data_IF_192925453644
#
_entry.id   IF_192925453644
#
_cell.length_a   1.000
_cell.length_b   1.000
_cell.length_c   1.000
_cell.angle_alpha   90.00
_cell.angle_beta   90.00
_cell.angle_gamma   90.00
#
_symmetry.space_group_name_H-M   'P 1'
#
loop_
_entity.id
_entity.type
_entity.pdbx_description
1 polymer ?
#
# COMPACT_ATOMS: atom_id res chain seq x y z
N UNK A 1 -28.00 -3.75 -18.46
CA UNK A 1 -27.57 -3.96 -19.55
C UNK A 1 -27.05 -2.65 -20.10
N UNK A 2 -25.39 -3.11 -20.03
CA UNK A 2 -24.60 -1.96 -20.72
C UNK A 2 -24.14 -2.79 -21.78
N UNK A 3 -23.66 -1.85 -23.05
CA UNK A 3 -23.10 -1.78 -24.12
C UNK A 3 -21.93 -1.91 -23.79
N UNK A 4 -20.89 -1.48 -22.78
CA UNK A 4 -19.65 -1.47 -22.81
C UNK A 4 -19.07 -1.05 -21.17
N UNK A 5 -17.97 -1.85 -20.84
CA UNK A 5 -17.41 -1.75 -19.48
C UNK A 5 -16.05 -1.35 -19.53
N UNK A 6 -15.43 -0.54 -18.83
CA UNK A 6 -14.16 0.10 -18.43
C UNK A 6 -14.29 -0.60 -17.42
N UNK A 7 -13.04 -0.92 -17.56
CA UNK A 7 -12.20 -2.03 -16.13
C UNK A 7 -10.16 -1.51 -16.30
N UNK A 8 -10.34 -1.55 -15.10
CA UNK A 8 -8.92 -0.79 -14.91
C UNK A 8 -8.17 -2.20 -14.16
N UNK A 9 -8.42 -2.98 -14.09
CA UNK A 9 -7.69 -4.11 -13.95
C UNK A 9 -8.27 -5.56 -14.88
N UNK A 10 -6.47 -5.56 -15.51
CA UNK A 10 -6.38 -6.81 -16.34
C UNK A 10 -6.96 -7.87 -15.75
N UNK A 11 -6.46 -8.12 -14.76
CA UNK A 11 -6.70 -9.39 -14.00
C UNK A 11 -8.11 -9.83 -14.14
N UNK A 12 -8.79 -8.81 -13.40
CA UNK A 12 -10.43 -8.75 -13.62
C UNK A 12 -10.88 -9.12 -14.17
N UNK A 13 -10.55 -8.08 -15.92
CA UNK A 13 -11.04 -8.61 -17.31
C UNK A 13 -10.82 -10.35 -17.51
N UNK A 14 -9.47 -10.79 -17.28
CA UNK A 14 -9.11 -12.33 -17.54
C UNK A 14 -10.15 -13.15 -16.53
N UNK A 15 -10.61 -12.71 -15.69
CA UNK A 15 -11.44 -13.69 -14.62
C UNK A 15 -13.22 -13.39 -15.49
N UNK A 16 -13.51 -12.46 -15.95
CA UNK A 16 -14.71 -12.11 -15.85
C UNK A 16 -14.82 -13.22 -17.64
N UNK A 17 -13.52 -12.89 -18.12
CA UNK A 17 -13.50 -13.72 -20.02
C UNK A 17 -13.36 -15.36 -19.57
N UNK A 18 -12.59 -15.35 -18.66
CA UNK A 18 -12.34 -17.04 -18.50
C UNK A 18 -13.32 -17.74 -17.84
N UNK A 19 -13.80 -17.32 -16.15
CA UNK A 19 -14.67 -17.52 -15.21
C UNK A 19 -16.01 -17.55 -16.02
N UNK A 20 -16.81 -16.82 -16.00
CA UNK A 20 -17.69 -15.96 -16.26
C UNK A 20 -18.44 -16.07 -17.85
N UNK A 21 -17.43 -16.12 -18.52
CA UNK A 21 -17.31 -15.66 -19.94
C UNK A 21 -18.13 -14.56 -20.70
N UNK A 22 -17.68 -13.77 -20.42
CA UNK A 22 -18.49 -12.15 -20.63
C UNK A 22 -17.84 -11.99 -21.83
N UNK A 23 -18.26 -11.61 -23.02
CA UNK A 23 -18.10 -11.14 -23.88
C UNK A 23 -16.55 -9.94 -24.01
N UNK A 24 -15.55 -10.75 -24.50
CA UNK A 24 -14.60 -9.41 -24.91
C UNK A 24 -14.61 -8.04 -25.46
N UNK A 25 -15.77 -8.01 -26.21
CA UNK A 25 -16.33 -6.89 -26.90
C UNK A 25 -16.98 -5.95 -26.18
N UNK A 26 -17.01 -6.69 -24.76
CA UNK A 26 -18.12 -5.79 -23.52
C UNK A 26 -17.33 -4.83 -22.89
N UNK A 27 -15.96 -5.68 -23.06
CA UNK A 27 -14.99 -5.21 -21.70
C UNK A 27 -13.61 -4.11 -22.52
N UNK A 28 -13.22 -3.54 -21.88
CA UNK A 28 -12.70 -2.43 -22.47
C UNK A 28 -11.39 -2.04 -21.19
N UNK A 29 -10.27 -2.23 -21.61
CA UNK A 29 -9.32 -1.44 -20.40
C UNK A 29 -8.68 -0.24 -20.71
N UNK A 30 -9.20 0.37 -19.30
CA UNK A 30 -8.81 2.06 -19.16
C UNK A 30 -8.23 1.92 -17.65
N UNK A 31 -6.46 2.41 -17.77
CA UNK A 31 -6.01 2.37 -16.86
C UNK A 31 -6.08 3.26 -15.63
N UNK A 32 -6.14 3.52 -14.57
CA UNK A 32 -5.89 4.85 -13.50
C UNK A 32 -5.35 5.79 -14.32
N UNK A 33 -5.96 6.74 -14.47
CA UNK A 33 -5.39 8.18 -15.06
C UNK A 33 -4.92 8.89 -14.32
N UNK A 34 -3.58 9.66 -13.59
CA UNK A 34 -3.31 10.35 -12.88
C UNK A 34 -2.55 11.54 -13.90
N UNK A 35 -2.37 12.70 -13.18
CA UNK A 35 -1.60 13.56 -13.87
C UNK A 35 -0.14 13.37 -14.34
N UNK A 36 0.64 13.82 -15.02
CA UNK A 36 1.91 13.56 -15.34
C UNK A 36 2.90 14.58 -14.53
N UNK A 37 3.73 13.23 -13.64
CA UNK A 37 5.05 14.22 -12.66
C UNK A 37 5.97 15.22 -14.02
N UNK A 38 6.22 15.79 -12.93
CA UNK A 38 6.72 16.73 -14.00
C UNK A 38 8.28 16.95 -12.93
N UNK A 39 9.51 17.29 -13.62
CA UNK A 39 11.05 17.30 -12.91
C UNK A 39 10.49 18.13 -11.29
N UNK A 40 10.14 19.17 -11.21
CA UNK A 40 9.76 19.74 -10.34
C UNK A 40 8.88 19.54 -9.25
N UNK A 41 8.07 18.33 -9.33
CA UNK A 41 7.21 17.73 -8.32
C UNK A 41 8.45 16.77 -8.04
N UNK A 42 9.10 15.59 -8.34
CA UNK A 42 10.11 15.14 -8.58
C UNK A 42 11.32 15.55 -7.31
N UNK A 43 11.89 16.83 -7.08
CA UNK A 43 12.46 17.50 -6.84
C UNK A 43 11.91 17.97 -5.40
N UNK A 44 10.66 18.14 -5.14
CA UNK A 44 10.20 18.84 -4.33
C UNK A 44 9.71 18.08 -3.13
N UNK A 45 9.81 16.35 -3.38
CA UNK A 45 9.63 15.20 -2.80
C UNK A 45 11.09 14.70 -1.74
N UNK A 46 10.72 14.59 -0.10
CA UNK A 46 11.53 14.08 0.63
C UNK A 46 12.38 13.46 0.57
N UNK A 47 13.70 13.64 1.07
CA UNK A 47 14.80 12.88 0.84
C UNK A 47 15.17 11.83 1.46
N UNK A 48 15.36 10.72 1.87
CA UNK A 48 15.67 9.44 2.31
C UNK A 48 15.23 10.09 4.07
N UNK A 49 16.20 10.89 4.44
CA UNK A 49 16.68 11.17 5.92
C UNK A 49 15.68 12.75 6.23
N UNK A 50 14.85 12.90 5.27
CA UNK A 50 13.79 14.08 5.63
C UNK A 50 12.29 13.04 6.38
N UNK A 51 12.51 11.68 5.79
CA UNK A 51 10.95 10.60 5.94
C UNK A 51 11.31 9.90 7.54
N UNK A 52 10.40 9.40 7.69
CA UNK A 52 10.48 9.22 9.04
C UNK A 52 8.80 8.14 9.27
N UNK A 53 9.53 6.99 9.52
CA UNK A 53 8.25 5.97 10.43
C UNK A 53 7.48 5.08 8.88
N UNK A 54 6.76 4.34 9.00
CA UNK A 54 5.68 3.17 8.43
C UNK A 54 4.46 4.08 8.77
N UNK A 55 3.71 3.47 7.36
CA UNK A 55 2.52 3.99 6.88
C UNK A 55 1.52 2.83 7.02
N UNK A 56 0.71 2.89 7.06
CA UNK A 56 -0.45 2.00 6.23
C UNK A 56 -1.82 3.27 6.13
N UNK A 57 -2.26 3.08 5.12
CA UNK A 57 -3.18 4.11 5.03
C UNK A 57 -4.68 3.55 4.13
N UNK A 58 -5.89 3.44 4.73
CA UNK A 58 -6.99 3.03 3.75
C UNK A 58 -8.46 3.12 4.48
N UNK A 59 -9.58 2.55 3.90
CA UNK A 59 -10.76 2.94 4.21
C UNK A 59 -11.60 1.87 4.99
N UNK A 60 -11.66 1.77 6.21
CA UNK A 60 -11.82 0.78 7.44
C UNK A 60 -13.32 0.36 6.55
N UNK A 61 -14.35 0.99 5.80
CA UNK A 61 -15.27 0.08 5.68
C UNK A 61 -15.29 -0.83 4.51
N UNK A 62 -14.10 -0.71 3.90
CA UNK A 62 -13.42 -2.49 3.47
C UNK A 62 -12.54 -3.10 4.03
N UNK A 63 -13.16 -4.55 4.33
CA UNK A 63 -12.68 -5.77 5.50
C UNK A 63 -11.16 -5.67 4.54
N UNK A 64 -10.41 -5.93 3.42
CA UNK A 64 -9.32 -6.11 3.67
C UNK A 64 -8.14 -5.42 4.58
N UNK A 65 -8.63 -4.42 4.70
CA UNK A 65 -8.10 -2.56 5.33
C UNK A 65 -7.80 -2.98 6.26
N UNK A 66 -9.18 -3.40 7.17
CA UNK A 66 -8.92 -3.97 8.53
C UNK A 66 -8.23 -4.64 8.74
N UNK A 67 -8.57 -6.05 8.06
CA UNK A 67 -7.48 -6.99 8.06
C UNK A 67 -6.19 -7.06 8.34
N UNK A 68 -5.72 -6.32 7.32
CA UNK A 68 -3.80 -6.46 7.08
C UNK A 68 -3.74 -4.70 8.20
N UNK A 69 -4.35 -4.61 8.92
CA UNK A 69 -4.24 -3.84 10.00
C UNK A 69 -4.36 -4.48 11.42
N UNK A 70 -5.12 -5.56 11.33
CA UNK A 70 -5.08 -6.64 12.73
C UNK A 70 -3.61 -7.42 12.42
N UNK A 71 -3.55 -7.51 11.12
CA UNK A 71 -2.02 -8.47 10.51
C UNK A 71 -1.16 -8.44 10.75
N UNK A 72 -0.91 -6.79 10.41
CA UNK A 72 0.21 -5.99 11.06
C UNK A 72 0.33 -5.91 12.55
N UNK A 73 -0.44 -5.40 13.57
CA UNK A 73 -0.55 -5.34 14.63
C UNK A 73 0.13 -7.01 15.14
N UNK A 74 -0.93 -7.90 15.37
CA UNK A 74 -0.70 -9.04 15.68
C UNK A 74 1.20 -10.10 15.45
N UNK A 75 1.07 -9.88 13.91
CA UNK A 75 1.83 -10.81 13.39
C UNK A 75 3.44 -10.38 13.05
N UNK A 76 3.00 -9.15 12.74
CA UNK A 76 4.22 -7.86 11.51
C UNK A 76 5.41 -7.20 12.27
N UNK A 77 4.03 -6.64 12.90
CA UNK A 77 4.92 -5.58 13.43
C UNK A 77 5.69 -5.68 14.83
N UNK A 78 5.38 -6.86 15.37
CA UNK A 78 5.98 -7.34 16.76
C UNK A 78 7.55 -7.70 16.36
N UNK A 79 7.70 -7.87 14.94
CA UNK A 79 8.86 -8.90 14.28
C UNK A 79 9.93 -7.46 14.04
N UNK A 80 9.13 -6.19 13.34
CA UNK A 80 9.59 -5.17 12.73
C UNK A 80 10.26 -4.66 14.17
N UNK A 81 9.46 -4.52 15.32
CA UNK A 81 9.85 -3.77 16.24
C UNK A 81 11.32 -4.59 16.94
N UNK A 82 11.50 -5.91 16.51
CA UNK A 82 12.55 -6.30 17.47
C UNK A 82 13.61 -6.26 16.72
N UNK A 83 13.54 -5.84 15.29
CA UNK A 83 14.83 -5.41 14.84
C UNK A 83 14.90 -3.68 14.59
N UNK A 84 13.95 -2.99 14.63
CA UNK A 84 13.87 -1.52 14.56
C UNK A 84 12.82 -0.95 15.74
N UNK A 85 13.86 -1.18 17.36
CA UNK A 85 12.96 -0.91 18.70
C UNK A 85 11.92 0.37 18.95
N UNK A 86 13.03 1.56 17.79
CA UNK A 86 12.40 2.84 18.05
C UNK A 86 11.53 3.50 16.57
N UNK A 87 11.54 2.61 15.74
CA UNK A 87 10.68 2.94 14.40
C UNK A 87 9.21 2.88 14.97
N UNK A 88 8.35 3.83 14.44
CA UNK A 88 6.96 3.94 14.78
C UNK A 88 5.95 3.75 13.18
N UNK A 89 4.59 3.27 13.42
CA UNK A 89 3.79 3.06 12.76
C UNK A 89 2.33 3.60 13.00
N UNK A 90 2.07 4.41 11.94
CA UNK A 90 1.21 5.16 11.96
C UNK A 90 0.02 4.40 10.72
N UNK A 91 -1.27 4.56 11.36
CA UNK A 91 -2.42 4.15 10.58
C UNK A 91 -3.25 5.06 10.09
N UNK A 92 -3.64 5.34 8.81
CA UNK A 92 -4.77 6.22 8.47
C UNK A 92 -5.38 5.48 7.89
N UNK A 93 -6.82 6.00 8.21
CA UNK A 93 -8.14 5.59 7.76
C UNK A 93 -9.39 6.48 7.80
N UNK A 94 -10.07 6.38 6.91
CA UNK A 94 -11.17 7.03 6.81
C UNK A 94 -12.07 5.98 8.07
N UNK A 95 -13.51 6.46 8.76
CA UNK A 95 -14.90 5.24 8.97
C UNK A 95 -13.95 4.23 9.92
N UNK A 96 -13.07 4.32 10.98
CA UNK A 96 -13.05 3.57 11.61
C UNK A 96 -13.30 2.95 12.61
N UNK A 97 -13.76 1.41 12.59
CA UNK A 97 -14.72 0.92 13.75
C UNK A 97 -13.87 0.98 14.73
N UNK A 98 -15.15 0.34 16.12
CA UNK A 98 -14.30 0.45 17.64
C UNK A 98 -13.10 -0.97 17.42
N UNK A 99 -13.23 -1.54 16.48
CA UNK A 99 -12.38 -3.32 16.66
C UNK A 99 -10.67 -2.27 16.53
N UNK A 100 -10.53 -1.19 15.36
CA UNK A 100 -9.48 -0.14 14.87
C UNK A 100 -8.96 0.32 15.71
N UNK A 101 -9.75 0.83 16.78
CA UNK A 101 -9.43 1.94 17.71
C UNK A 101 -8.68 1.14 18.64
N UNK A 102 -9.50 0.07 19.11
CA UNK A 102 -8.72 -0.64 20.13
C UNK A 102 -7.53 -0.96 20.16
N UNK A 103 -6.76 -1.53 18.81
CA UNK A 103 -5.77 -1.61 18.32
C UNK A 103 -4.65 -0.57 18.08
N UNK A 104 -5.09 0.92 18.38
CA UNK A 104 -3.79 1.87 19.37
C UNK A 104 -3.09 1.54 20.16
N UNK A 105 -1.92 1.59 20.39
CA UNK A 105 -1.00 1.23 21.25
C UNK A 105 0.12 1.44 21.47
N UNK A 106 0.10 3.01 21.94
CA UNK A 106 1.60 3.99 21.83
C UNK A 106 3.02 3.45 22.62
N UNK A 107 2.55 2.24 23.50
CA UNK A 107 4.17 1.32 24.39
C UNK A 107 4.76 0.47 23.19
N UNK A 108 3.91 0.08 22.17
CA UNK A 108 4.70 -0.58 21.01
C UNK A 108 4.72 0.49 19.63
N UNK A 109 4.95 1.85 19.81
CA UNK A 109 4.91 3.18 18.42
C UNK A 109 3.83 2.20 17.67
N UNK A 110 2.54 1.88 17.60
CA UNK A 110 1.70 1.56 16.89
C UNK A 110 0.11 2.48 17.36
N UNK A 111 0.55 3.37 16.16
CA UNK A 111 -0.53 4.25 16.07
C UNK A 111 -1.85 4.62 15.51
N UNK A 112 -3.21 4.36 16.06
CA UNK A 112 -4.23 4.74 15.16
C UNK A 112 -4.88 6.46 15.10
N UNK A 113 -4.50 6.51 13.53
CA UNK A 113 -4.48 8.41 13.37
C UNK A 113 -5.99 8.49 13.05
N UNK A 114 -6.64 7.86 12.68
CA UNK A 114 -7.99 8.18 11.89
C UNK A 114 -8.26 9.01 10.55
N UNK A 115 -8.88 9.65 10.15
CA UNK A 115 -8.49 10.00 9.01
C UNK A 115 -7.43 10.99 8.42
N UNK A 116 -6.86 10.92 7.43
CA UNK A 116 -5.98 11.44 7.18
C UNK A 116 -6.38 13.32 6.38
N UNK A 117 -6.15 14.84 6.75
CA UNK A 117 -6.42 15.21 5.90
C UNK A 117 -5.69 15.34 4.36
N UNK A 118 -4.69 14.98 4.41
CA UNK A 118 -3.97 14.88 2.91
C UNK A 118 -3.26 13.54 2.90
N UNK A 119 -3.75 12.48 2.76
CA UNK A 119 -3.45 11.39 2.14
C UNK A 119 -1.86 11.09 1.45
N UNK A 120 -1.75 11.84 0.71
CA UNK A 120 -0.38 12.29 -0.06
C UNK A 120 0.52 12.41 0.77
N UNK A 121 0.22 13.80 1.45
CA UNK A 121 1.54 14.34 2.10
C UNK A 121 1.76 13.00 3.37
N UNK A 122 0.95 12.25 4.16
CA UNK A 122 0.96 11.46 5.18
C UNK A 122 2.06 10.71 4.20
N UNK A 123 1.63 9.70 3.10
CA UNK A 123 3.05 9.00 2.96
C UNK A 123 4.36 9.61 2.15
N UNK A 124 3.81 10.84 1.48
CA UNK A 124 5.10 11.45 0.91
C UNK A 124 6.22 11.69 2.51
N UNK A 125 5.93 11.96 3.91
CA UNK A 125 6.36 12.30 4.76
C UNK A 125 7.07 10.50 5.18
N UNK A 126 6.24 9.92 4.87
CA UNK A 126 6.44 8.34 5.65
C UNK A 126 7.95 7.51 5.01
N UNK A 127 8.53 6.72 5.61
CA UNK A 127 9.90 6.11 4.95
C UNK A 127 9.14 5.19 4.33
N UNK A 128 8.43 4.03 4.40
CA UNK A 128 8.23 2.82 3.60
C UNK A 128 6.23 2.94 3.79
N UNK A 129 5.64 2.23 3.13
CA UNK A 129 4.54 1.85 2.84
C UNK A 129 4.10 0.23 3.52
N UNK A 130 3.68 0.43 4.35
CA UNK A 130 3.22 -1.53 4.35
C UNK A 130 1.85 -1.74 4.23
N UNK A 131 1.53 -2.78 3.82
CA UNK A 131 0.35 -3.31 2.80
C UNK A 131 0.38 -4.60 2.47
N UNK A 132 0.19 -5.44 3.91
CA UNK A 132 -0.37 -6.81 3.87
C UNK A 132 -1.45 -7.44 3.49
N UNK A 133 -1.91 -6.81 2.46
CA UNK A 133 -3.62 -7.50 2.37
C UNK A 133 -3.39 -8.84 1.73
N UNK A 134 -4.38 -9.73 2.36
CA UNK A 134 -4.82 -10.75 2.45
C UNK A 134 -5.15 -11.38 1.58
N UNK A 135 -6.14 -10.41 0.84
CA UNK A 135 -7.52 -10.90 -0.03
C UNK A 135 -7.77 -8.93 0.12
N UNK A 136 -8.95 -9.22 -1.49
CA UNK A 136 -9.19 -7.50 -1.79
C UNK A 136 -8.86 -7.88 -3.27
N UNK A 137 -9.27 -7.06 -4.06
CA UNK A 137 -9.52 -7.00 -5.85
C UNK A 137 -9.63 -5.81 -5.79
N UNK A 138 -9.23 -5.36 -7.72
CA UNK A 138 -9.01 -4.17 -7.68
C UNK A 138 -7.97 -3.57 -7.27
N UNK A 139 -7.69 -2.11 -7.70
CA UNK A 139 -6.27 -1.44 -7.84
C UNK A 139 -6.53 -0.68 -6.65
N UNK A 140 -5.37 -0.61 -5.62
CA UNK A 140 -4.95 -0.05 -4.43
C UNK A 140 -4.22 0.76 -4.77
N UNK A 141 -5.31 1.82 -4.20
CA UNK A 141 -4.91 3.39 -3.91
C UNK A 141 -3.86 3.58 -3.53
N UNK A 142 -3.86 3.15 -2.16
CA UNK A 142 -2.76 3.29 -1.40
C UNK A 142 -1.44 3.26 -2.06
N UNK A 143 -1.52 1.93 -2.45
CA UNK A 143 -0.02 1.76 -3.57
C UNK A 143 0.30 2.27 -4.85
N UNK A 144 -0.51 3.08 -4.96
CA UNK A 144 -0.20 3.78 -6.25
C UNK A 144 0.21 5.30 -5.88
N UNK A 145 -0.76 5.78 -4.35
CA UNK A 145 -0.31 6.77 -3.52
C UNK A 145 1.05 6.69 -3.30
N UNK A 146 1.74 5.38 -2.87
CA UNK A 146 3.41 4.89 -2.41
C UNK A 146 4.18 5.54 -3.90
N UNK A 147 3.81 4.92 -4.79
CA UNK A 147 4.21 5.37 -6.13
C UNK A 147 4.51 7.10 -6.38
N UNK A 148 3.10 7.56 -6.95
CA UNK A 148 3.10 8.60 -6.69
C UNK A 148 3.68 9.84 -5.78
N UNK A 149 4.24 9.21 -4.51
CA UNK A 149 4.95 10.27 -3.78
C UNK A 149 6.86 9.71 -3.46
N UNK A 150 6.65 8.74 -4.72
CA UNK A 150 8.60 7.94 -4.16
C UNK A 150 8.31 7.60 -2.95
N UNK A 151 7.45 7.09 -2.49
CA UNK A 151 7.67 6.11 -0.83
C UNK A 151 7.57 4.70 -1.53
N UNK A 152 8.27 3.93 -1.13
CA UNK A 152 8.71 2.74 -1.47
C UNK A 152 7.47 1.97 -0.35
N UNK A 153 6.72 0.94 -1.42
CA UNK A 153 5.91 -0.09 -0.58
C UNK A 153 6.34 -1.51 -0.27
N UNK A 154 6.11 -1.89 0.84
CA UNK A 154 6.19 -3.45 1.09
C UNK A 154 4.95 -3.97 1.25
N UNK A 155 4.25 -5.08 0.36
CA UNK A 155 3.26 -5.27 0.01
C UNK A 155 3.31 -6.74 -0.29
N UNK A 156 1.98 -7.20 -0.62
CA UNK A 156 1.74 -8.84 -0.46
C UNK A 156 1.50 -9.13 -2.30
N UNK A 157 1.35 -10.19 -2.71
CA UNK A 157 0.88 -10.85 -4.07
C UNK A 157 -0.44 -10.25 -4.25
N UNK A 158 -1.34 -10.22 -3.38
CA UNK A 158 -2.56 -9.48 -3.47
C UNK A 158 -2.83 -8.37 -3.65
N UNK A 159 -1.84 -7.00 -2.79
CA UNK A 159 -1.88 -6.15 -3.10
C UNK A 159 -0.90 -5.79 -4.11
N UNK A 160 -0.10 -6.44 -4.81
CA UNK A 160 0.16 -5.64 -5.56
C UNK A 160 -0.80 -6.77 -7.39
N UNK A 161 -1.44 -7.49 -7.10
CA UNK A 161 -1.97 -7.30 -8.11
C UNK A 161 -2.76 -6.43 -9.45
N UNK A 162 -2.40 -6.80 -10.45
CA UNK A 162 -3.15 -5.24 -11.23
C UNK A 162 -2.33 -4.57 -11.41
N UNK A 163 -1.24 -4.25 -10.68
CA UNK A 163 -0.58 -3.10 -10.34
C UNK A 163 0.87 -2.75 -11.30
N UNK A 164 1.43 -3.81 -11.12
CA UNK A 164 2.82 -3.51 -11.61
C UNK A 164 2.49 -4.14 -13.35
N UNK A 165 2.73 -3.22 -14.28
CA UNK A 165 3.22 -3.82 -15.56
C UNK A 165 4.74 -3.93 -16.41
N UNK A 166 5.39 -3.82 -16.72
CA UNK A 166 6.46 -4.03 -17.43
C UNK A 166 7.83 -3.65 -16.53
N UNK A 167 7.31 -2.85 -15.65
CA UNK A 167 8.27 -2.13 -14.70
C UNK A 167 8.48 -2.79 -13.31
N UNK A 168 9.71 -2.72 -12.69
CA UNK A 168 9.94 -3.29 -11.09
C UNK A 168 9.06 -2.22 -10.46
N UNK A 169 8.69 -3.39 -9.43
CA UNK A 169 7.77 -2.61 -8.33
C UNK A 169 8.79 -1.75 -7.49
N UNK A 170 7.68 -0.64 -6.82
CA UNK A 170 8.35 0.50 -6.07
C UNK A 170 8.64 -0.58 -4.81
N UNK A 171 9.77 -1.04 -4.31
CA UNK A 171 9.70 -1.55 -3.12
C UNK A 171 9.73 -3.39 -3.19
N UNK A 172 8.97 -4.01 -2.33
CA UNK A 172 8.81 -5.59 -2.76
C UNK A 172 7.74 -6.03 -2.48
N UNK A 173 7.50 -7.01 -2.89
CA UNK A 173 5.79 -7.76 -2.63
C UNK A 173 6.57 -9.42 -2.35
N UNK A 174 6.17 -9.60 -0.91
CA UNK A 174 6.21 -11.23 -0.69
C UNK A 174 4.99 -11.50 0.72
N UNK A 175 4.63 -12.64 0.45
CA UNK A 175 3.44 -13.25 1.34
C UNK A 175 4.12 -13.89 2.20
N UNK A 176 5.42 -14.08 2.38
CA UNK A 176 6.29 -14.46 3.38
C UNK A 176 6.32 -13.50 4.45
N UNK A 177 6.14 -13.76 5.98
CA UNK A 177 6.05 -12.80 7.26
C UNK A 177 7.55 -12.61 7.26
N UNK A 178 8.42 -13.33 6.88
CA UNK A 178 9.90 -12.84 7.66
C UNK A 178 10.63 -12.46 6.25
N UNK A 179 10.22 -12.53 5.39
CA UNK A 179 10.76 -11.45 3.55
C UNK A 179 9.85 -10.48 3.76
N UNK A 180 8.89 -10.34 4.64
CA UNK A 180 8.22 -9.11 4.24
C UNK A 180 8.38 -8.16 5.69
N UNK A 181 9.07 -8.80 6.52
CA UNK A 181 9.72 -8.08 7.65
C UNK A 181 11.04 -7.44 7.28
N UNK A 182 12.15 -8.27 6.46
CA UNK A 182 13.52 -8.07 6.47
C UNK A 182 13.05 -6.87 4.97
N UNK A 183 12.53 -7.18 4.24
CA UNK A 183 12.20 -6.01 3.29
C UNK A 183 11.78 -4.39 3.83
N UNK A 184 10.80 -4.78 4.93
CA UNK A 184 10.28 -3.67 5.55
C UNK A 184 11.47 -2.79 5.96
N UNK A 185 12.55 -3.96 6.75
CA UNK A 185 13.66 -3.36 7.69
C UNK A 185 14.68 -2.50 6.91
N UNK A 186 14.77 -3.52 5.26
CA UNK A 186 15.59 -2.92 4.75
C UNK A 186 15.84 -1.58 3.66
N UNK A 187 13.99 -1.67 3.86
CA UNK A 187 13.98 -0.26 3.03
C UNK A 187 14.08 0.64 4.16
N UNK A 188 13.31 0.77 5.39
CA UNK A 188 13.94 1.59 6.34
C UNK A 188 14.93 2.61 6.88
N UNK A 189 16.03 1.17 6.76
CA UNK A 189 17.58 1.36 7.21
C UNK A 189 18.45 1.63 5.82
N UNK A 190 18.43 0.94 4.51
CA UNK A 190 19.62 1.76 3.64
C UNK A 190 18.49 2.30 2.87
N UNK A 191 19.66 3.19 2.31
CA UNK A 191 19.20 4.23 1.81
C UNK A 191 19.19 4.02 0.20
N UNK A 192 20.40 3.28 -0.08
CA UNK A 192 20.36 2.33 -1.29
C UNK A 192 19.20 1.69 -2.28
N UNK A 193 18.78 1.01 -1.06
CA UNK A 193 17.63 -0.15 -1.41
C UNK A 193 16.54 1.07 -1.31
N UNK A 194 16.14 2.01 -0.92
CA UNK A 194 14.84 2.57 -0.81
C UNK A 194 15.30 4.17 -2.29
N UNK A 195 16.51 4.51 -2.20
CA UNK A 195 16.40 4.88 -3.86
C UNK A 195 16.32 4.17 -4.95
N UNK A 196 16.59 2.68 -5.15
CA UNK A 196 16.60 2.10 -5.88
C UNK A 196 15.28 1.12 -6.21
N UNK A 197 14.17 1.91 -5.17
CA UNK A 197 12.72 0.76 -5.22
C UNK A 197 11.92 2.42 -6.14
#
# INVERSE_FOLDING_TARGET
RCDLTLMVSEFEMDVLQAVFKIDASLLFYLPILSNAFDASFVNELPSFEARDGFVFIGNFLHEPNWNAVEYLKETIWPKILQKLPNATLKIYGAYPSQKVLQLHHPKTNFFIMGRAEDAQKVVQQSKVVLAPLRFGAGIKGKLLEAMQTGTPSVTTTIGAESMQGDLPWNGYVSDAVEEFVDAAVQLYTDKSSWLAS
#
